data_IF_170066553267
#
_entry.id   IF_170066553267
#
_cell.length_a   1.000
_cell.length_b   1.000
_cell.length_c   1.000
_cell.angle_alpha   90.00
_cell.angle_beta   90.00
_cell.angle_gamma   90.00
#
_symmetry.space_group_name_H-M   'P 1'
#
loop_
_entity.id
_entity.type
_entity.pdbx_description
1 polymer ?
#
# COMPACT_ATOMS: atom_id res chain seq x y z
N UNK A 1 37.06 13.99 -5.66
CA UNK A 1 35.78 14.53 -6.68
C UNK A 1 34.64 14.81 -5.56
N UNK A 2 33.46 15.54 -5.32
CA UNK A 2 32.54 16.37 -4.17
C UNK A 2 31.61 15.14 -4.57
N UNK A 3 30.96 14.04 -3.50
CA UNK A 3 29.73 13.17 -3.68
C UNK A 3 29.06 14.60 -3.46
N UNK A 4 28.41 14.94 -5.12
CA UNK A 4 27.06 15.55 -4.54
C UNK A 4 25.87 14.67 -3.46
N UNK A 5 25.44 15.26 -2.63
CA UNK A 5 24.43 14.62 -1.54
C UNK A 5 23.07 13.81 -2.22
N UNK A 6 22.91 13.19 -1.94
CA UNK A 6 21.77 12.65 -3.42
C UNK A 6 20.49 13.58 -2.95
N UNK A 7 20.33 14.19 -3.74
CA UNK A 7 18.98 15.44 -3.83
C UNK A 7 17.68 14.89 -3.53
N UNK A 8 17.57 15.27 -2.19
CA UNK A 8 16.04 14.72 -1.46
C UNK A 8 15.05 15.42 -1.97
N UNK A 9 14.15 15.32 -2.56
CA UNK A 9 12.83 15.60 -3.17
C UNK A 9 12.06 16.32 -1.99
N UNK A 10 11.96 17.53 -1.66
CA UNK A 10 11.25 17.96 -0.13
C UNK A 10 9.78 17.90 -0.49
N UNK A 11 8.83 17.87 -1.63
CA UNK A 11 8.00 17.78 -2.10
C UNK A 11 7.27 16.03 -1.76
N UNK A 12 8.45 15.15 -1.49
CA UNK A 12 8.06 13.87 -1.19
C UNK A 12 8.21 13.35 0.14
N UNK A 13 8.86 14.25 0.67
CA UNK A 13 9.06 14.46 2.05
C UNK A 13 8.24 14.89 2.98
N UNK A 14 7.54 15.90 2.27
CA UNK A 14 6.17 16.54 2.82
C UNK A 14 5.12 15.80 3.02
N UNK A 15 4.99 15.58 1.22
CA UNK A 15 3.90 14.24 1.34
C UNK A 15 3.41 13.19 2.56
N UNK A 16 5.13 12.42 2.24
CA UNK A 16 5.39 11.18 3.44
C UNK A 16 4.69 11.63 4.94
N UNK A 17 5.25 13.18 5.31
CA UNK A 17 5.13 13.28 6.72
C UNK A 17 3.48 13.70 6.75
N UNK A 18 2.70 14.35 5.99
CA UNK A 18 1.26 14.23 5.94
C UNK A 18 0.39 13.25 6.15
N UNK A 19 1.19 11.94 5.49
CA UNK A 19 0.33 10.89 5.34
C UNK A 19 0.45 10.17 6.80
N UNK A 20 1.88 10.27 7.63
CA UNK A 20 1.64 9.49 8.98
C UNK A 20 1.14 10.36 9.56
N UNK A 21 0.88 11.81 9.97
CA UNK A 21 0.08 12.45 10.74
C UNK A 21 -1.09 12.50 10.17
N UNK A 22 -1.66 11.98 8.95
CA UNK A 22 -3.37 11.31 8.73
C UNK A 22 -3.28 9.91 9.41
N UNK A 23 -2.60 9.11 9.13
CA UNK A 23 -2.40 7.93 9.93
C UNK A 23 -2.86 8.05 11.63
N UNK A 24 -1.83 8.91 12.12
CA UNK A 24 -1.53 8.96 13.52
C UNK A 24 -3.50 9.65 14.06
N UNK A 25 -3.85 10.42 13.22
CA UNK A 25 -5.15 10.82 13.31
C UNK A 25 -6.19 9.80 13.73
N UNK A 26 -5.77 9.10 12.70
CA UNK A 26 -6.84 7.72 11.91
C UNK A 26 -6.89 6.83 13.26
N UNK A 27 -5.30 6.50 13.70
CA UNK A 27 -5.41 5.16 14.47
C UNK A 27 -5.75 5.69 15.95
N UNK A 28 -5.66 7.21 16.46
CA UNK A 28 -6.17 7.95 17.51
C UNK A 28 -7.68 7.40 17.74
N UNK A 29 -8.40 7.73 16.74
CA UNK A 29 -9.57 7.59 16.78
C UNK A 29 -10.07 5.81 16.88
N UNK A 30 -9.36 4.99 15.89
CA UNK A 30 -9.51 3.83 16.33
C UNK A 30 -9.21 3.25 17.34
N UNK A 31 -8.41 3.52 18.33
CA UNK A 31 -7.45 3.38 20.13
C UNK A 31 -9.22 3.84 20.76
N UNK A 32 -9.39 4.82 20.39
CA UNK A 32 -10.82 5.33 21.29
C UNK A 32 -12.00 4.14 21.18
N UNK A 33 -11.91 4.17 20.19
CA UNK A 33 -12.66 2.57 19.44
C UNK A 33 -12.63 1.55 20.20
N UNK A 34 -11.32 1.11 19.87
CA UNK A 34 -10.75 -0.18 20.78
C UNK A 34 -10.93 -0.38 22.37
N UNK A 35 -10.85 0.63 22.81
CA UNK A 35 -10.59 0.95 24.63
C UNK A 35 -11.73 1.55 25.08
N UNK A 36 -13.24 1.24 24.39
CA UNK A 36 -14.33 1.77 24.61
C UNK A 36 -14.38 3.33 24.97
N UNK A 37 -13.94 3.82 24.49
CA UNK A 37 -14.27 5.27 24.54
C UNK A 37 -15.20 5.91 23.55
N UNK A 38 -14.83 5.43 22.29
CA UNK A 38 -16.05 5.63 20.94
C UNK A 38 -17.22 4.84 20.60
N UNK A 39 -18.07 5.26 20.10
CA UNK A 39 -19.07 3.85 19.37
C UNK A 39 -18.36 3.11 18.72
N UNK A 40 -18.59 1.60 18.86
CA UNK A 40 -18.42 0.55 18.43
C UNK A 40 -18.57 0.61 16.88
N UNK A 41 -17.53 0.29 16.04
CA UNK A 41 -17.78 0.43 14.52
C UNK A 41 -17.53 2.06 13.92
N UNK A 42 -17.34 2.85 14.55
CA UNK A 42 -17.02 4.06 14.43
C UNK A 42 -16.32 4.37 13.50
N UNK A 43 -14.83 4.10 13.08
CA UNK A 43 -13.95 3.83 12.38
C UNK A 43 -14.27 3.15 11.15
N UNK A 44 -15.33 2.45 10.78
CA UNK A 44 -16.00 0.84 10.17
C UNK A 44 -16.33 1.83 9.08
N UNK A 45 -16.55 2.66 9.15
CA UNK A 45 -17.97 3.24 8.10
C UNK A 45 -17.46 4.65 7.83
N UNK A 46 -18.65 5.39 6.64
CA UNK A 46 -18.79 6.43 6.50
C UNK A 46 -17.90 7.55 6.00
N UNK A 47 -17.58 8.43 6.67
CA UNK A 47 -16.29 9.34 6.53
C UNK A 47 -14.92 8.67 6.98
N UNK A 48 -15.07 8.02 8.10
CA UNK A 48 -13.64 7.36 8.61
C UNK A 48 -13.21 6.16 7.65
N UNK A 49 -14.14 5.48 7.51
CA UNK A 49 -13.71 4.30 6.08
C UNK A 49 -12.77 4.96 4.92
N UNK A 50 -13.47 6.32 4.71
CA UNK A 50 -12.82 6.94 3.30
C UNK A 50 -11.14 7.46 3.82
N UNK A 51 -11.11 8.15 4.96
CA UNK A 51 -10.09 8.55 5.05
C UNK A 51 -9.19 7.78 5.63
N UNK A 52 -9.53 5.97 6.12
CA UNK A 52 -8.41 5.16 6.08
C UNK A 52 -8.12 4.32 4.66
N UNK A 53 -9.29 4.62 3.42
CA UNK A 53 -8.42 4.55 2.60
C UNK A 53 -7.77 5.48 1.83
N UNK A 54 -8.10 6.73 1.56
CA UNK A 54 -7.31 7.94 1.25
C UNK A 54 -5.96 7.74 1.98
N UNK A 55 -5.53 7.39 2.90
CA UNK A 55 -4.41 6.92 4.07
C UNK A 55 -3.77 5.99 3.51
N UNK A 56 -4.56 4.88 3.00
CA UNK A 56 -3.95 3.85 2.43
C UNK A 56 -3.56 3.90 1.01
N UNK A 57 -4.14 4.90 0.51
CA UNK A 57 -3.84 5.08 -1.17
C UNK A 57 -2.57 5.90 -1.03
N UNK A 58 -2.74 6.50 -0.28
CA UNK A 58 -1.28 7.75 -0.29
C UNK A 58 -0.11 7.07 0.21
N UNK A 59 0.03 6.28 0.87
CA UNK A 59 1.53 5.40 1.23
C UNK A 59 1.58 4.42 0.19
N UNK A 60 0.76 4.02 -0.05
CA UNK A 60 1.26 2.82 -1.43
C UNK A 60 0.80 3.55 -3.16
N UNK A 61 0.79 4.94 -3.46
CA UNK A 61 0.99 5.91 -4.56
C UNK A 61 2.64 6.26 -3.95
N UNK A 62 2.65 6.82 -2.65
CA UNK A 62 4.06 7.35 -2.42
C UNK A 62 5.21 6.04 -2.78
N UNK A 63 4.64 5.10 -2.39
CA UNK A 63 5.78 4.08 -2.45
C UNK A 63 5.98 3.57 -3.65
N UNK A 64 4.88 3.55 -4.88
CA UNK A 64 4.89 3.27 -5.92
C UNK A 64 5.90 4.58 -6.39
N UNK A 65 6.18 5.71 -6.34
CA UNK A 65 6.78 6.78 -7.12
C UNK A 65 7.76 6.46 -5.94
N UNK A 66 8.54 6.44 -5.71
CA UNK A 66 10.31 6.17 -5.00
C UNK A 66 10.59 4.47 -5.12
N UNK A 67 9.58 3.84 -5.34
CA UNK A 67 9.94 2.79 -6.40
C UNK A 67 10.50 3.27 -7.71
N UNK A 68 9.70 3.56 -8.48
CA UNK A 68 10.04 4.26 -9.72
C UNK A 68 11.62 5.28 -9.54
N UNK A 69 11.38 6.36 -8.94
CA UNK A 69 12.46 7.17 -8.86
C UNK A 69 13.68 6.33 -8.29
N UNK A 70 13.91 5.18 -7.47
CA UNK A 70 14.62 4.59 -6.69
C UNK A 70 15.50 3.61 -7.58
N UNK A 71 14.77 3.15 -8.68
CA UNK A 71 14.82 1.92 -9.53
C UNK A 71 15.04 1.69 -11.19
N UNK A 72 14.03 3.03 -11.78
CA UNK A 72 13.27 3.46 -12.69
C UNK A 72 14.28 3.34 -13.88
N UNK A 73 15.47 3.72 -13.95
CA UNK A 73 16.43 3.55 -14.50
C UNK A 73 17.34 2.76 -14.50
N UNK A 74 18.23 2.64 -13.38
CA UNK A 74 18.93 1.39 -13.15
C UNK A 74 18.81 0.55 -11.86
N UNK A 75 18.70 0.08 -12.15
CA UNK A 75 18.21 -1.06 -11.02
C UNK A 75 19.16 -1.45 -9.73
N UNK A 76 19.22 -0.65 -8.68
CA UNK A 76 20.05 -0.83 -7.53
C UNK A 76 19.25 -1.95 -7.01
N UNK A 77 20.55 -3.17 -7.14
CA UNK A 77 19.75 -4.32 -6.42
C UNK A 77 20.23 -4.64 -4.89
N UNK A 78 21.09 -4.13 -4.51
CA UNK A 78 21.23 -4.32 -3.28
C UNK A 78 20.53 -3.45 -2.28
N UNK A 79 20.02 -2.36 -2.42
CA UNK A 79 19.18 -1.35 -1.58
C UNK A 79 17.91 -1.70 -2.50
N UNK A 80 17.29 -2.20 -3.04
CA UNK A 80 16.16 -3.06 -3.34
C UNK A 80 15.97 -4.09 -2.09
N UNK A 81 16.63 -5.17 -2.22
CA UNK A 81 16.67 -6.00 -1.51
C UNK A 81 16.73 -5.92 0.20
N UNK A 82 17.28 -4.81 0.23
CA UNK A 82 17.79 -4.47 1.71
C UNK A 82 16.07 -3.82 2.67
N UNK A 83 15.46 -3.12 1.40
CA UNK A 83 14.50 -2.53 1.86
C UNK A 83 13.09 -3.60 1.58
N UNK A 84 13.22 -4.30 0.95
CA UNK A 84 12.05 -5.46 0.70
C UNK A 84 12.28 -5.71 2.16
N UNK A 85 13.55 -6.50 2.10
CA UNK A 85 13.83 -7.64 3.37
C UNK A 85 12.94 -6.97 4.61
N UNK A 86 13.47 -5.61 5.08
CA UNK A 86 12.93 -4.49 6.31
C UNK A 86 11.57 -4.36 6.22
N UNK A 87 11.28 -4.08 5.20
CA UNK A 87 9.14 -4.05 4.87
C UNK A 87 8.63 -5.55 4.98
N UNK A 88 9.30 -6.78 4.58
CA UNK A 88 8.57 -7.78 4.63
C UNK A 88 8.86 -8.18 5.91
N UNK A 89 10.56 -8.25 6.79
CA UNK A 89 10.33 -8.42 7.98
C UNK A 89 9.13 -8.36 9.17
N UNK A 90 9.20 -6.54 9.03
CA UNK A 90 8.35 -6.02 9.67
C UNK A 90 6.59 -6.12 9.34
N UNK A 91 6.22 -6.85 8.49
CA UNK A 91 4.61 -7.41 8.17
C UNK A 91 5.49 -8.41 8.60
N UNK A 92 5.64 -9.07 8.90
CA UNK A 92 5.66 -10.77 9.39
C UNK A 92 5.91 -10.58 10.68
N UNK A 93 6.42 -9.74 11.16
CA UNK A 93 6.33 -9.44 12.71
C UNK A 93 5.01 -8.85 13.21
N UNK A 94 4.22 -7.94 12.36
CA UNK A 94 2.76 -7.59 12.79
C UNK A 94 2.25 -8.61 12.77
N UNK A 95 2.18 -9.73 11.59
CA UNK A 95 1.48 -10.91 11.40
C UNK A 95 1.68 -11.78 12.91
N UNK A 96 2.85 -12.05 13.35
CA UNK A 96 3.06 -12.58 13.99
C UNK A 96 2.55 -12.31 15.89
N UNK A 97 3.02 -11.05 15.44
CA UNK A 97 2.32 -10.39 17.11
C UNK A 97 0.60 -10.23 17.17
N UNK A 98 -0.19 -9.85 15.86
CA UNK A 98 -1.61 -9.68 15.92
C UNK A 98 -1.93 -11.34 16.40
N UNK A 99 -1.23 -12.07 15.34
CA UNK A 99 -1.83 -13.30 15.97
C UNK A 99 -2.33 -14.02 17.38
N UNK A 100 -0.99 -13.73 18.32
CA UNK A 100 -1.19 -13.78 19.94
C UNK A 100 -1.88 -12.99 20.74
N UNK A 101 -1.60 -11.09 20.02
CA UNK A 101 -2.02 -10.62 20.76
C UNK A 101 -3.57 -10.13 21.02
N UNK A 102 -4.11 -9.97 19.10
CA UNK A 102 -5.43 -9.73 18.72
C UNK A 102 -5.94 -10.59 17.50
N UNK A 103 -6.39 -11.81 18.65
CA UNK A 103 -6.86 -13.25 17.46
C UNK A 103 -7.87 -12.59 16.41
N UNK A 104 -8.66 -12.09 17.08
CA UNK A 104 -10.19 -11.28 16.43
C UNK A 104 -9.64 -10.45 14.82
N UNK A 105 -8.61 -9.91 15.11
CA UNK A 105 -8.36 -9.07 14.31
C UNK A 105 -7.08 -9.54 13.63
N UNK A 106 -6.65 -10.58 13.33
CA UNK A 106 -5.41 -11.11 13.17
C UNK A 106 -5.03 -10.10 11.45
N UNK A 107 -3.96 -9.61 11.44
CA UNK A 107 -3.27 -9.22 10.12
C UNK A 107 -2.82 -10.36 9.29
N UNK A 108 -3.14 -10.97 8.54
CA UNK A 108 -2.79 -11.81 7.50
C UNK A 108 -2.36 -11.54 6.11
N UNK A 109 -2.81 -10.03 5.81
CA UNK A 109 -2.59 -9.00 4.44
C UNK A 109 -2.87 -7.92 4.90
N UNK A 110 -2.23 -7.20 5.49
CA UNK A 110 -2.02 -5.66 5.87
C UNK A 110 -1.55 -4.69 5.11
N UNK A 111 -0.86 -2.90 4.98
CA UNK A 111 -0.48 -2.24 4.00
C UNK A 111 0.80 -2.68 4.10
N UNK A 112 1.31 -3.56 4.88
CA UNK A 112 3.14 -3.63 4.65
C UNK A 112 3.32 -4.87 4.18
N UNK A 113 2.64 -5.94 4.03
CA UNK A 113 2.63 -6.97 3.02
C UNK A 113 2.16 -6.61 1.62
N UNK A 114 1.21 -5.75 1.27
CA UNK A 114 0.88 -5.26 0.27
C UNK A 114 1.79 -4.71 -0.17
N UNK A 115 2.96 -3.58 0.68
CA UNK A 115 4.19 -2.47 -0.32
C UNK A 115 4.65 -3.76 -0.62
N UNK A 116 5.42 -4.59 0.10
CA UNK A 116 6.42 -5.82 -0.11
C UNK A 116 6.04 -6.73 -1.34
N UNK A 117 4.67 -6.74 -1.85
CA UNK A 117 4.59 -7.65 -2.64
C UNK A 117 4.64 -6.70 -4.13
N UNK A 118 3.81 -5.59 -3.94
CA UNK A 118 3.91 -4.24 -4.81
C UNK A 118 5.15 -3.70 -5.15
N UNK A 119 6.36 -3.60 -4.35
CA UNK A 119 7.39 -3.62 -4.64
C UNK A 119 8.44 -4.75 -5.66
N UNK A 120 8.30 -5.91 -5.47
CA UNK A 120 8.26 -6.95 -6.60
C UNK A 120 7.94 -6.89 -7.78
N UNK A 121 6.05 -6.68 -7.47
CA UNK A 121 5.43 -6.54 -8.78
C UNK A 121 5.25 -5.32 -9.41
N UNK A 122 5.45 -4.07 -9.23
CA UNK A 122 5.78 -2.85 -9.72
C UNK A 122 7.17 -3.13 -10.12
N UNK A 123 8.42 -3.66 -10.56
CA UNK A 123 9.84 -3.70 -11.41
C UNK A 123 8.92 -4.38 -12.69
N UNK A 124 7.83 -4.84 -12.36
CA UNK A 124 7.55 -5.50 -14.07
C UNK A 124 6.96 -4.08 -14.81
N UNK A 125 6.54 -2.93 -13.97
CA UNK A 125 5.97 -1.92 -14.59
C UNK A 125 6.51 -0.38 -14.57
N UNK A 126 8.71 -0.85 -14.14
CA UNK A 126 9.09 0.29 -14.37
C UNK A 126 9.50 1.03 -15.61
N UNK A 127 9.38 0.18 -16.56
CA UNK A 127 9.93 0.09 -17.70
C UNK A 127 9.03 0.54 -18.90
N UNK A 128 7.81 0.80 -18.59
CA UNK A 128 6.66 0.66 -19.79
C UNK A 128 6.39 2.36 -19.38
N UNK A 129 5.80 2.01 -20.55
CA UNK A 129 5.17 3.65 -21.05
C UNK A 129 4.16 4.19 -19.88
N UNK A 130 4.38 5.36 -19.35
CA UNK A 130 3.48 5.73 -18.77
C UNK A 130 1.77 5.37 -18.95
N UNK A 131 1.12 5.93 -19.70
CA UNK A 131 -0.11 5.40 -20.03
C UNK A 131 -0.74 4.11 -20.09
N UNK A 132 0.35 3.26 -20.29
CA UNK A 132 0.44 1.62 -20.32
C UNK A 132 0.23 1.31 -18.56
N UNK A 133 1.35 1.91 -17.63
CA UNK A 133 1.03 1.77 -16.22
C UNK A 133 -0.10 2.19 -15.64
N UNK A 134 -0.57 3.39 -16.42
CA UNK A 134 -1.75 3.84 -15.80
C UNK A 134 -2.93 3.11 -16.31
N UNK A 135 -3.01 2.58 -17.22
CA UNK A 135 -4.49 1.97 -18.10
C UNK A 135 -4.12 0.52 -17.02
N UNK A 136 -3.30 -0.03 -16.81
CA UNK A 136 -2.89 -1.17 -15.57
C UNK A 136 -3.56 -0.69 -13.91
N UNK A 137 -3.16 0.35 -13.55
CA UNK A 137 -3.69 0.80 -12.65
C UNK A 137 -5.25 0.76 -12.57
N UNK A 138 -6.00 1.48 -13.52
CA UNK A 138 -7.25 1.34 -13.98
C UNK A 138 -7.71 -0.23 -13.52
N UNK A 139 -7.10 -0.86 -14.59
CA UNK A 139 -7.51 -2.28 -14.21
C UNK A 139 -7.71 -3.04 -13.01
N UNK A 140 -6.38 -2.49 -12.13
CA UNK A 140 -6.34 -3.47 -10.87
C UNK A 140 -7.66 -2.36 -9.92
N UNK A 141 -8.09 -1.26 -10.31
CA UNK A 141 -9.13 -0.32 -8.98
C UNK A 141 -10.39 -0.74 -10.02
N UNK A 142 -10.21 -1.20 -11.06
CA UNK A 142 -11.62 -1.79 -11.60
C UNK A 142 -12.02 -3.38 -10.83
N UNK A 143 -10.88 -4.17 -11.52
CA UNK A 143 -11.48 -5.53 -10.96
C UNK A 143 -11.92 -6.10 -10.09
N UNK A 144 -12.07 -5.44 -8.80
CA UNK A 144 -13.11 -5.99 -8.02
C UNK A 144 -14.39 -5.67 -8.06
N UNK A 145 -15.04 -4.82 -8.72
CA UNK A 145 -16.36 -5.04 -9.11
C UNK A 145 -16.78 -5.47 -10.43
N UNK A 146 -15.94 -6.27 -10.99
CA UNK A 146 -16.35 -7.53 -12.10
C UNK A 146 -15.65 -8.74 -11.60
N UNK A 147 -14.82 -8.69 -11.39
CA UNK A 147 -14.03 -10.26 -10.96
C UNK A 147 -13.67 -11.11 -9.68
N UNK A 148 -14.70 -10.31 -8.72
CA UNK A 148 -15.11 -10.77 -7.39
C UNK A 148 -16.68 -12.10 -7.75
N UNK A 149 -15.57 -13.29 -7.06
CA UNK A 149 -16.33 -14.17 -7.18
C UNK A 149 -16.20 -15.54 -6.00
N UNK A 150 -16.80 -16.45 -5.69
CA UNK A 150 -16.94 -17.16 -4.59
C UNK A 150 -15.91 -18.17 -4.60
N UNK A 151 -15.19 -18.43 -5.79
CA UNK A 151 -13.97 -18.89 -6.31
C UNK A 151 -13.05 -18.49 -5.14
N UNK A 152 -12.83 -16.86 -5.23
CA UNK A 152 -11.56 -16.77 -4.50
C UNK A 152 -11.75 -16.44 -2.98
N UNK A 153 -12.73 -17.19 -2.34
CA UNK A 153 -13.68 -16.89 -1.00
C UNK A 153 -12.47 -18.39 -0.11
N UNK A 154 -12.14 -18.94 -0.46
CA UNK A 154 -10.98 -19.74 0.21
C UNK A 154 -9.46 -18.95 0.68
N UNK A 155 -8.80 -19.24 1.74
CA UNK A 155 -8.08 -18.19 2.32
C UNK A 155 -7.09 -17.78 1.31
N UNK A 156 -6.47 -19.55 0.86
CA UNK A 156 -5.27 -18.68 -0.02
C UNK A 156 -5.57 -18.21 -1.04
N UNK A 157 -6.35 -17.53 -1.81
CA UNK A 157 -6.98 -16.07 -2.74
C UNK A 157 -7.01 -15.02 -1.90
N UNK A 158 -7.33 -15.03 -0.49
CA UNK A 158 -7.62 -13.61 -0.04
C UNK A 158 -6.99 -12.59 -0.13
N UNK A 159 -5.04 -12.98 -0.57
CA UNK A 159 -4.37 -11.69 -0.40
C UNK A 159 -4.98 -11.63 -2.29
N UNK A 160 -5.25 -11.74 -3.01
CA UNK A 160 -5.97 -11.27 -4.09
C UNK A 160 -7.04 -10.33 -3.66
N UNK A 161 -7.82 -10.29 -3.04
CA UNK A 161 -9.21 -8.82 -2.86
C UNK A 161 -10.49 -9.23 -3.82
N UNK A 162 -10.64 -10.59 -4.25
CA UNK A 162 -11.73 -10.70 -5.08
C UNK A 162 -12.27 -11.83 -4.95
N UNK A 163 -12.04 -12.31 -3.54
CA UNK A 163 -13.18 -12.82 -2.58
C UNK A 163 -14.32 -12.14 -2.13
N UNK A 164 -15.93 -12.97 -2.64
CA UNK A 164 -17.09 -12.38 -2.38
C UNK A 164 -17.05 -11.91 -1.67
N UNK A 165 -16.88 -12.44 -0.18
CA UNK A 165 -16.97 -11.48 1.10
C UNK A 165 -15.53 -11.44 1.70
N UNK A 166 -15.31 -10.05 2.00
CA UNK A 166 -14.77 -9.57 2.57
C UNK A 166 -13.95 -10.24 3.59
N UNK A 167 -12.91 -11.03 4.24
CA UNK A 167 -12.09 -11.52 4.97
C UNK A 167 -12.11 -10.60 6.59
N UNK A 168 -12.13 -10.59 7.77
CA UNK A 168 -12.11 -10.00 8.40
C UNK A 168 -10.70 -10.17 8.95
N UNK A 169 -10.06 -8.45 8.91
CA UNK A 169 -8.95 -8.27 10.34
C UNK A 169 -8.84 -7.33 10.32
N UNK A 170 -7.69 -6.74 10.90
CA UNK A 170 -8.40 -5.20 11.56
C UNK A 170 -7.04 -4.38 10.54
N UNK A 171 -6.00 -4.70 9.43
CA UNK A 171 -5.83 -4.40 8.24
C UNK A 171 -5.75 -5.56 7.52
N UNK A 172 -6.56 -4.85 5.90
CA UNK A 172 -6.93 -5.61 4.92
C UNK A 172 -6.65 -4.97 3.80
N UNK A 173 -5.77 -4.78 3.09
CA UNK A 173 -5.05 -4.36 1.75
C UNK A 173 -4.75 -5.28 1.15
N UNK A 174 -5.46 -5.84 0.20
CA UNK A 174 -5.08 -7.33 -0.67
C UNK A 174 -4.53 -6.07 -2.22
N UNK A 175 -4.07 -7.46 -3.11
CA UNK A 175 -3.82 -6.83 -4.36
C UNK A 175 -4.33 -5.99 -5.45
N UNK A 176 -5.72 -6.34 -5.05
CA UNK A 176 -6.89 -5.45 -5.75
C UNK A 176 -7.86 -4.65 -5.08
N UNK A 177 -8.14 -3.60 -4.88
CA UNK A 177 -7.25 -2.36 -5.84
C UNK A 177 -6.32 -1.84 -5.65
N UNK A 178 -5.54 -1.97 -4.25
CA UNK A 178 -4.64 -1.40 -3.87
C UNK A 178 -3.50 -1.33 -4.53
N UNK A 179 -3.17 -2.09 -5.33
CA UNK A 179 -1.69 -2.33 -6.27
C UNK A 179 -1.96 -0.87 -7.29
N UNK A 180 -3.46 -0.78 -7.88
CA UNK A 180 -3.48 0.59 -8.69
C UNK A 180 -2.81 1.73 -8.17
N UNK A 181 -2.92 2.08 -6.72
CA UNK A 181 -2.04 3.25 -6.29
C UNK A 181 -0.58 3.05 -6.61
N UNK A 182 -0.26 2.02 -6.47
CA UNK A 182 1.00 2.01 -6.22
C UNK A 182 1.27 2.17 -7.89
N UNK A 183 0.77 1.38 -8.95
CA UNK A 183 1.14 1.79 -10.11
C UNK A 183 0.50 3.17 -11.14
N UNK A 184 0.02 3.85 -10.21
CA UNK A 184 -0.55 5.32 -10.65
C UNK A 184 0.72 6.12 -10.03
N UNK A 185 1.39 6.01 -8.82
CA UNK A 185 2.64 6.43 -8.49
C UNK A 185 4.02 6.12 -9.14
N UNK A 186 3.95 4.97 -9.89
CA UNK A 186 5.09 4.78 -10.84
C UNK A 186 4.46 5.53 -12.28
N UNK A 187 3.57 5.58 -12.54
CA UNK A 187 2.95 5.81 -14.13
C UNK A 187 3.30 7.51 -13.57
N UNK A 188 3.26 8.83 -13.02
CA UNK A 188 3.08 9.89 -12.87
C UNK A 188 4.41 10.56 -11.95
N UNK A 189 5.07 9.45 -11.91
CA UNK A 189 6.66 9.88 -11.38
C UNK A 189 7.53 9.63 -12.61
N UNK A 190 7.35 8.55 -13.68
CA UNK A 190 7.87 8.49 -15.02
C UNK A 190 7.28 9.65 -15.76
N UNK A 191 6.07 10.07 -16.04
CA UNK A 191 5.56 11.38 -16.72
C UNK A 191 5.97 12.61 -16.63
N UNK A 192 6.55 12.54 -14.54
CA UNK A 192 7.14 14.19 -14.71
C UNK A 192 8.36 14.22 -14.54
N UNK A 193 9.18 12.80 -14.92
CA UNK A 193 10.26 13.06 -15.24
C UNK A 193 10.33 12.77 -16.78
N UNK A 194 9.66 12.45 -17.63
CA UNK A 194 9.55 12.55 -19.34
C UNK A 194 9.47 14.10 -20.12
N UNK A 195 9.18 14.79 -18.66
CA UNK A 195 8.54 16.12 -18.75
C UNK A 195 9.49 17.72 -18.85
N UNK A 196 10.42 16.74 -18.19
CA UNK A 196 12.23 17.93 -18.09
C UNK A 196 12.94 17.04 -18.04
#
# INVERSE_FOLDING_TARGET
>A
MLQTPPRRIEAIDLARGAALVAMAVYHFAWDLEFFGYAEAGLTAHGGWKMFARSIASSFLFLAGVSLYLAHGETFRRAAFLKRLAQVAGAAAAISAVTWFAVPSGFIFFGILHQIALASVLGLAFLRLPWPVTLAAAAVFVAGPHVLRSGFFDHPAWWWLGLSSVNPRSNDYVPLFPWFGAVLAGIALARLARGAG
#
